data_IF_640463477900
#
_entry.id   IF_640463477900
#
_cell.length_a   1.000
_cell.length_b   1.000
_cell.length_c   1.000
_cell.angle_alpha   90.00
_cell.angle_beta   90.00
_cell.angle_gamma   90.00
#
_symmetry.space_group_name_H-M   'P 1'
#
loop_
_entity.id
_entity.type
_entity.pdbx_description
1 polymer ?
#
# COMPACT_ATOMS: atom_id res chain seq x y z
N UNK A 1 -15.35 -12.27 15.66
CA UNK A 1 -14.91 -11.19 15.02
C UNK A 1 -15.41 -11.67 12.88
N UNK A 2 -16.17 -10.64 12.73
CA UNK A 2 -17.11 -11.29 11.39
C UNK A 2 -15.57 -10.60 10.22
N UNK A 3 -15.11 -11.72 9.67
CA UNK A 3 -14.29 -11.41 8.38
C UNK A 3 -15.46 -11.19 6.98
N UNK A 4 -15.00 -10.57 6.45
CA UNK A 4 -16.00 -10.27 4.73
C UNK A 4 -14.88 -10.18 4.04
N UNK A 5 -15.26 -11.02 3.03
CA UNK A 5 -14.17 -10.76 1.21
C UNK A 5 -13.06 -11.84 1.43
N UNK A 6 -12.08 -11.80 0.93
CA UNK A 6 -11.51 -12.32 0.89
C UNK A 6 -10.42 -12.84 1.96
N UNK A 7 -10.68 -12.04 3.26
CA UNK A 7 -9.87 -12.05 4.67
C UNK A 7 -10.56 -13.03 5.04
N UNK A 8 -12.50 -13.28 4.88
CA UNK A 8 -13.09 -14.70 5.31
C UNK A 8 -12.70 -15.79 4.82
N UNK A 9 -12.01 -16.24 4.00
CA UNK A 9 -11.27 -17.11 3.27
C UNK A 9 -10.02 -18.25 3.97
N UNK A 10 -9.24 -16.84 3.86
CA UNK A 10 -7.97 -17.22 3.79
C UNK A 10 -7.12 -17.07 5.24
N UNK A 11 -7.82 -16.60 6.30
CA UNK A 11 -7.46 -15.78 7.63
C UNK A 11 -6.04 -14.87 7.29
N UNK A 12 -4.99 -14.75 8.10
CA UNK A 12 -4.22 -13.98 8.22
C UNK A 12 -3.56 -14.07 7.30
N UNK A 13 -3.42 -14.43 6.38
CA UNK A 13 -1.73 -14.33 5.10
C UNK A 13 -0.65 -13.63 5.61
N UNK A 14 -0.69 -12.38 5.96
CA UNK A 14 0.23 -11.21 5.98
C UNK A 14 0.92 -11.63 7.37
N UNK A 15 0.71 -12.52 8.04
CA UNK A 15 1.67 -13.03 9.24
C UNK A 15 2.50 -14.08 8.62
N UNK A 16 2.22 -15.12 7.64
CA UNK A 16 2.44 -16.15 7.58
C UNK A 16 2.17 -15.98 5.72
N UNK A 17 3.12 -15.45 4.98
CA UNK A 17 2.75 -15.31 3.84
C UNK A 17 3.18 -16.31 2.64
N UNK A 18 2.11 -17.19 1.89
CA UNK A 18 2.29 -17.89 1.30
C UNK A 18 3.73 -17.99 0.25
N UNK A 19 4.71 -18.75 0.35
CA UNK A 19 5.91 -18.53 -0.96
C UNK A 19 5.46 -18.73 -2.14
N UNK A 20 4.58 -19.59 -2.47
CA UNK A 20 3.80 -19.93 -3.69
C UNK A 20 2.97 -18.34 -4.31
N UNK A 21 2.69 -17.92 -3.72
CA UNK A 21 1.94 -16.36 -4.10
C UNK A 21 2.64 -15.95 -4.96
N UNK A 22 1.81 -15.61 -5.90
CA UNK A 22 2.50 -15.04 -6.99
C UNK A 22 3.18 -13.45 -7.09
N UNK A 23 2.24 -12.85 -5.87
CA UNK A 23 2.93 -11.46 -5.58
C UNK A 23 4.15 -11.46 -4.72
N UNK A 24 4.46 -12.70 -3.79
CA UNK A 24 5.35 -12.88 -2.58
C UNK A 24 6.08 -12.16 -2.58
N UNK A 25 7.02 -11.97 -3.43
CA UNK A 25 8.72 -11.01 -3.43
C UNK A 25 8.29 -9.76 -3.83
N UNK A 26 7.27 -9.01 -4.63
CA UNK A 26 7.12 -7.56 -4.45
C UNK A 26 6.37 -7.70 -3.05
N UNK A 27 5.36 -8.26 -2.00
CA UNK A 27 4.97 -7.67 -0.57
C UNK A 27 6.06 -7.69 0.20
N UNK A 28 6.88 -9.15 0.33
CA UNK A 28 8.21 -8.95 0.80
C UNK A 28 9.20 -7.50 0.68
N UNK A 29 9.27 -7.16 -0.75
CA UNK A 29 9.70 -5.89 -1.14
C UNK A 29 9.53 -4.47 -0.62
N UNK A 30 7.95 -5.20 -0.43
CA UNK A 30 7.26 -3.57 0.35
C UNK A 30 7.56 -3.58 1.73
N UNK A 31 7.08 -4.80 2.59
CA UNK A 31 7.67 -4.88 3.68
C UNK A 31 8.83 -3.84 4.17
N UNK A 32 9.75 -4.47 3.67
CA UNK A 32 11.49 -4.20 3.60
C UNK A 32 11.56 -2.72 3.33
N UNK A 33 10.54 -2.10 2.44
CA UNK A 33 10.78 -0.73 2.57
C UNK A 33 10.37 0.23 3.50
N UNK A 34 8.13 -0.30 3.87
CA UNK A 34 7.87 0.08 5.03
C UNK A 34 8.81 0.35 6.13
N UNK A 35 9.54 -1.01 6.59
CA UNK A 35 10.27 -1.13 7.48
C UNK A 35 11.59 -0.29 7.58
N UNK A 36 12.25 -0.24 6.81
CA UNK A 36 12.96 0.52 6.53
C UNK A 36 12.92 2.10 6.94
N UNK A 37 11.62 2.51 6.59
CA UNK A 37 10.93 3.84 6.70
C UNK A 37 10.20 3.95 8.22
N UNK A 38 9.61 2.82 8.84
CA UNK A 38 9.24 3.34 10.13
C UNK A 38 10.78 3.27 11.33
N UNK A 39 12.08 2.26 10.66
CA UNK A 39 13.03 2.18 11.87
C UNK A 39 13.65 3.44 12.04
N UNK A 40 13.78 4.06 11.02
CA UNK A 40 13.94 5.71 10.42
C UNK A 40 13.29 6.68 11.33
N UNK A 41 11.92 6.06 11.98
CA UNK A 41 11.49 7.40 12.70
C UNK A 41 11.66 7.01 14.12
N UNK A 42 12.07 8.68 14.65
CA UNK A 42 12.57 8.48 16.42
C UNK A 42 11.63 7.78 17.18
N UNK A 43 12.26 7.28 18.60
CA UNK A 43 10.97 6.61 19.38
C UNK A 43 10.09 6.90 19.86
N UNK A 44 8.93 6.32 19.77
CA UNK A 44 7.45 6.99 20.51
C UNK A 44 6.69 8.06 19.43
N UNK A 45 7.34 8.03 18.15
CA UNK A 45 6.07 8.80 17.32
C UNK A 45 4.94 8.17 17.04
N UNK A 46 4.16 8.94 16.94
CA UNK A 46 2.59 8.72 17.14
C UNK A 46 2.16 8.21 15.60
N UNK A 47 2.37 7.23 14.77
CA UNK A 47 1.74 6.40 14.19
C UNK A 47 0.18 5.45 13.73
N UNK A 48 -0.26 6.63 12.55
CA UNK A 48 -1.32 5.14 12.18
C UNK A 48 -0.91 4.48 11.21
N UNK A 49 -1.58 2.94 11.33
CA UNK A 49 -1.65 2.08 10.42
C UNK A 49 -3.24 2.31 9.88
N UNK A 50 -3.64 2.60 8.72
CA UNK A 50 -4.97 3.06 7.85
C UNK A 50 -4.98 1.72 7.11
N UNK A 51 -6.37 0.68 7.37
CA UNK A 51 -6.39 -0.73 7.11
C UNK A 51 -5.34 -1.81 7.06
N UNK A 52 -4.75 -1.88 8.65
CA UNK A 52 -3.76 -2.35 8.67
C UNK A 52 -3.70 -3.59 8.78
N UNK A 53 -5.20 -4.28 8.29
CA UNK A 53 -5.42 -5.56 8.53
C UNK A 53 -5.61 -6.53 10.16
N UNK A 54 -4.67 -7.45 10.03
CA UNK A 54 -4.75 -7.59 12.01
C UNK A 54 -3.44 -7.27 12.70
N UNK A 55 -2.84 -5.89 11.52
CA UNK A 55 -2.03 -5.27 12.88
C UNK A 55 -0.65 -5.70 12.75
N UNK A 56 -0.02 -6.32 11.76
CA UNK A 56 1.48 -6.62 12.05
C UNK A 56 2.37 -5.86 12.37
N UNK A 57 2.28 -4.60 11.56
CA UNK A 57 3.07 -3.73 11.89
C UNK A 57 2.89 -2.83 12.77
N UNK A 58 1.71 -3.25 13.22
CA UNK A 58 1.38 -2.43 14.73
C UNK A 58 1.70 -3.07 15.55
N UNK A 59 1.72 -4.31 15.51
CA UNK A 59 2.19 -5.44 17.10
C UNK A 59 3.92 -5.59 16.88
N UNK A 60 4.33 -5.86 15.46
CA UNK A 60 6.03 -5.68 15.41
C UNK A 60 6.55 -4.18 15.96
N UNK A 61 5.89 -3.16 16.10
CA UNK A 61 6.12 -1.43 16.39
C UNK A 61 6.18 -1.39 17.73
N UNK A 62 5.40 -1.28 18.55
CA UNK A 62 4.14 -1.41 19.28
C UNK A 62 5.26 -0.95 20.44
N UNK A 63 6.71 -1.38 20.93
CA UNK A 63 7.62 -1.39 21.79
C UNK A 63 8.72 0.39 21.22
N UNK A 64 8.26 0.67 20.00
CA UNK A 64 9.29 1.76 19.65
C UNK A 64 8.36 2.57 19.59
N UNK A 65 7.18 2.41 19.00
CA UNK A 65 6.41 3.74 18.08
C UNK A 65 5.57 3.43 19.38
N UNK A 66 4.74 4.78 19.19
CA UNK A 66 3.47 4.88 19.16
C UNK A 66 2.08 5.00 18.36
N UNK A 67 2.27 3.99 18.04
CA UNK A 67 1.50 2.40 17.18
C UNK A 67 0.21 2.29 17.32
N UNK A 68 -0.88 2.57 16.50
CA UNK A 68 -2.32 2.15 16.71
C UNK A 68 -2.25 1.82 14.98
N UNK A 69 -3.47 0.67 14.92
CA UNK A 69 -4.44 0.38 13.55
C UNK A 69 -5.64 0.73 13.51
N UNK A 70 -6.49 0.69 12.57
CA UNK A 70 -7.68 0.86 11.96
C UNK A 70 -7.85 0.31 11.31
N UNK A 71 -9.00 -1.01 11.09
CA UNK A 71 -9.19 -1.90 10.13
C UNK A 71 -11.21 -2.31 9.93
N UNK A 72 -11.44 -2.13 8.60
CA UNK A 72 -12.42 -2.38 8.49
C UNK A 72 -13.10 -3.66 8.82
N UNK A 73 -12.41 -4.73 8.83
CA UNK A 73 -12.83 -6.42 9.16
C UNK A 73 -12.01 -6.90 10.34
N UNK A 74 -11.43 -6.14 11.27
CA UNK A 74 -10.74 -6.36 11.86
C UNK A 74 -10.55 -5.52 12.99
N UNK A 75 -9.99 -5.64 14.54
CA UNK A 75 -10.00 -5.27 16.32
C UNK A 75 -9.14 -6.37 16.97
N UNK A 76 -8.40 -5.73 17.46
CA UNK A 76 -7.22 -5.91 18.20
C UNK A 76 -7.07 -5.14 19.46
N UNK A 77 -6.33 -5.50 20.40
CA UNK A 77 -5.89 -4.73 21.55
C UNK A 77 -5.46 -2.97 21.11
N UNK A 78 -4.56 -3.06 19.98
CA UNK A 78 -4.68 -2.49 19.50
C UNK A 78 -4.62 -1.88 17.33
N UNK A 79 -5.65 -2.08 17.02
CA UNK A 79 -6.23 -2.25 16.46
C UNK A 79 -8.17 -1.61 16.59
N UNK A 80 -8.12 -0.90 16.11
CA UNK A 80 -9.74 -0.01 16.07
C UNK A 80 -10.54 -0.77 14.72
N UNK A 81 -11.69 -1.15 15.39
CA UNK A 81 -12.54 -1.66 14.42
C UNK A 81 -13.20 -0.17 13.62
N UNK A 82 -13.22 0.40 12.39
CA UNK A 82 -13.27 1.64 11.27
C UNK A 82 -12.92 1.06 10.04
N UNK A 83 -13.28 2.77 9.76
CA UNK A 83 -13.31 2.68 8.15
C UNK A 83 -12.69 4.19 8.26
N UNK A 84 -11.52 4.05 7.34
CA UNK A 84 -10.11 4.82 6.54
C UNK A 84 -11.08 6.27 5.84
N UNK A 85 -12.21 5.74 6.03
CA UNK A 85 -13.54 7.22 5.20
C UNK A 85 -13.85 7.88 6.25
N UNK A 86 -14.11 7.62 7.77
CA UNK A 86 -14.05 8.00 8.42
C UNK A 86 -13.78 7.45 9.87
N UNK A 87 -11.97 7.93 9.93
CA UNK A 87 -11.40 7.46 10.83
C UNK A 87 -11.73 8.41 12.67
N UNK A 88 -11.75 6.49 13.73
CA UNK A 88 -12.25 7.15 14.58
C UNK A 88 -11.15 8.15 15.76
N UNK A 89 -10.34 8.98 15.31
CA UNK A 89 -9.19 9.50 15.88
C UNK A 89 -9.29 10.86 15.65
N UNK A 90 -9.07 11.85 16.91
CA UNK A 90 -9.16 13.28 16.66
C UNK A 90 -8.19 13.79 15.61
N UNK A 91 -8.35 15.18 15.19
CA UNK A 91 -7.55 16.17 14.33
C UNK A 91 -6.49 16.27 14.71
N UNK A 92 -5.02 15.78 14.25
CA UNK A 92 -3.86 16.28 14.48
C UNK A 92 -2.81 15.38 15.19
N UNK A 93 -4.06 14.13 15.19
CA UNK A 93 -3.23 12.64 16.62
C UNK A 93 -2.04 12.37 16.27
N UNK A 94 -1.79 11.77 15.05
CA UNK A 94 -0.87 11.76 14.57
C UNK A 94 0.43 12.12 13.56
N UNK A 95 1.86 11.71 13.98
CA UNK A 95 2.75 12.44 13.24
C UNK A 95 3.26 11.90 11.97
N UNK A 96 2.98 10.37 11.55
CA UNK A 96 2.82 9.89 10.15
C UNK A 96 1.49 9.00 10.20
N UNK A 97 1.36 8.51 8.90
CA UNK A 97 0.28 7.79 8.41
C UNK A 97 0.40 7.05 7.72
N UNK A 98 0.23 5.42 7.52
CA UNK A 98 0.30 4.36 6.90
C UNK A 98 -1.12 4.12 6.13
N UNK A 99 -1.15 3.94 4.40
CA UNK A 99 -2.31 3.46 4.35
C UNK A 99 -1.97 2.58 2.95
N UNK A 100 -1.91 1.35 3.30
CA UNK A 100 -1.09 0.39 2.64
C UNK A 100 -1.75 -0.28 1.84
N UNK A 101 -1.78 -0.58 0.58
CA UNK A 101 -2.86 -1.26 -0.33
C UNK A 101 -4.03 -1.16 -0.13
N UNK A 102 -4.70 -0.35 0.43
CA UNK A 102 -6.01 0.42 0.95
C UNK A 102 -6.68 1.18 -0.30
N UNK A 103 -6.44 1.93 -0.92
CA UNK A 103 -7.06 3.02 -1.46
C UNK A 103 -7.08 2.07 -2.69
N UNK A 104 -6.72 1.53 -3.15
CA UNK A 104 -7.34 0.70 -4.99
C UNK A 104 -8.62 -0.64 -4.39
N UNK A 105 -8.72 -0.63 -2.73
CA UNK A 105 -10.11 -1.78 -2.57
C UNK A 105 -11.33 -0.47 -2.62
N UNK A 106 -11.23 1.14 -2.22
CA UNK A 106 -11.98 1.99 -2.42
C UNK A 106 -12.63 2.49 -3.40
N UNK A 107 -13.97 2.72 -3.62
CA UNK A 107 -14.68 3.00 -4.97
C UNK A 107 -14.02 4.78 -5.01
N UNK A 108 -13.81 5.02 -6.47
CA UNK A 108 -13.49 6.45 -6.40
C UNK A 108 -13.68 7.46 -5.96
N UNK A 109 -15.05 7.15 -5.50
CA UNK A 109 -16.28 8.41 -4.75
C UNK A 109 -15.42 8.57 -3.39
N UNK A 110 -15.28 7.12 -2.40
CA UNK A 110 -14.33 7.05 -1.33
C UNK A 110 -12.64 7.41 -1.40
N UNK A 111 -12.00 7.16 -2.08
CA UNK A 111 -10.34 7.78 -2.05
C UNK A 111 -10.78 8.90 -2.07
N UNK A 112 -10.74 10.04 -2.22
CA UNK A 112 -10.89 11.59 -2.01
C UNK A 112 -11.27 11.40 -0.60
N UNK A 113 -12.42 10.91 0.05
CA UNK A 113 -12.82 10.97 1.36
C UNK A 113 -11.77 10.13 2.64
N UNK A 114 -11.19 8.95 2.05
CA UNK A 114 -9.74 8.82 2.72
C UNK A 114 -8.83 9.87 3.04
N UNK A 115 -8.35 9.71 2.16
CA UNK A 115 -6.70 10.96 1.83
C UNK A 115 -7.68 12.27 2.73
N UNK A 116 -8.68 12.74 2.35
CA UNK A 116 -9.46 13.83 3.33
C UNK A 116 -9.02 13.65 4.89
N UNK A 117 -9.49 12.21 5.34
CA UNK A 117 -9.28 11.32 6.87
C UNK A 117 -8.04 11.60 6.94
N UNK A 118 -7.32 10.68 6.35
CA UNK A 118 -6.15 11.02 6.29
C UNK A 118 -5.12 11.90 6.83
N UNK A 119 -5.10 13.68 5.64
CA UNK A 119 -4.94 14.06 6.47
C UNK A 119 -5.30 14.96 7.43
N UNK A 120 -6.96 14.60 7.86
CA UNK A 120 -7.06 15.36 9.17
C UNK A 120 -6.48 15.11 10.30
N UNK A 121 -6.48 13.81 10.33
CA UNK A 121 -5.69 13.14 11.63
C UNK A 121 -4.34 13.42 12.02
N UNK A 122 -3.54 13.37 10.51
CA UNK A 122 -1.89 14.13 10.71
C UNK A 122 -1.84 15.66 11.25
N UNK A 123 -1.00 15.53 12.08
CA UNK A 123 -0.42 16.48 12.65
C UNK A 123 0.08 17.46 10.77
N UNK A 124 0.21 18.96 11.31
CA UNK A 124 0.83 19.78 10.35
C UNK A 124 2.59 19.17 9.96
N UNK A 125 2.66 19.48 9.21
CA UNK A 125 4.21 18.80 8.02
C UNK A 125 4.03 17.44 8.82
N UNK A 126 2.61 16.41 9.17
CA UNK A 126 2.62 15.08 9.19
C UNK A 126 3.12 14.67 8.04
N UNK A 127 3.46 13.68 7.84
CA UNK A 127 3.56 12.42 6.42
C UNK A 127 2.60 11.35 6.05
N UNK A 128 2.50 11.25 5.29
CA UNK A 128 1.43 9.79 4.99
C UNK A 128 2.37 8.77 3.91
N UNK A 129 2.65 7.72 4.10
CA UNK A 129 3.25 6.43 3.60
C UNK A 129 2.15 5.72 2.75
N UNK A 130 1.77 6.01 0.97
CA UNK A 130 1.07 5.08 0.88
C UNK A 130 1.88 3.96 0.11
N UNK A 131 1.10 2.89 -0.22
CA UNK A 131 1.47 1.86 -1.36
C UNK A 131 0.14 1.81 -2.11
N UNK A 132 0.49 1.63 -3.53
CA UNK A 132 -0.66 1.29 -4.45
C UNK A 132 -0.08 0.93 -5.90
N UNK A 133 -1.21 -0.43 -6.55
CA UNK A 133 -0.43 -0.80 -7.57
C UNK A 133 -0.78 -0.33 -8.70
N UNK A 134 0.06 -0.01 -9.61
CA UNK A 134 -0.16 1.00 -10.87
C UNK A 134 -0.62 0.55 -11.91
N UNK A 135 -2.15 0.62 -12.20
CA UNK A 135 -2.66 -0.21 -13.36
C UNK A 135 -1.89 0.14 -14.83
N UNK A 136 -1.02 1.48 -14.82
CA UNK A 136 -0.38 1.93 -16.46
C UNK A 136 0.81 1.36 -15.89
N UNK A 137 1.57 0.20 -15.29
CA UNK A 137 2.49 -0.66 -15.06
C UNK A 137 3.62 -1.03 -16.94
N UNK A 138 4.44 -0.92 -16.85
CA UNK A 138 5.35 -1.26 -18.15
C UNK A 138 4.21 -1.99 -19.06
N UNK A 139 4.46 -3.79 -18.54
CA UNK A 139 3.41 -5.10 -18.74
C UNK A 139 2.20 -4.58 -19.61
N UNK A 140 1.23 -3.54 -18.51
CA UNK A 140 -0.24 -3.14 -18.95
C UNK A 140 -0.27 -2.13 -19.71
N UNK A 141 1.02 -1.26 -20.15
CA UNK A 141 1.25 -0.29 -22.00
C UNK A 141 1.50 -1.18 -22.42
N UNK A 142 2.30 -2.17 -22.93
CA UNK A 142 2.62 -2.56 -24.18
C UNK A 142 1.51 -3.64 -24.20
N UNK A 143 0.64 -4.50 -22.94
CA UNK A 143 -0.40 -5.13 -23.36
C UNK A 143 -1.75 -4.44 -24.14
N UNK A 144 -1.73 -2.37 -23.52
CA UNK A 144 -2.90 -1.99 -23.83
C UNK A 144 -2.49 -1.40 -25.70
N UNK A 145 -1.65 -1.05 -26.08
CA UNK A 145 -0.97 -1.10 -27.02
C UNK A 145 -0.94 -1.88 -28.47
N UNK A 146 -1.04 -3.22 -27.73
CA UNK A 146 -0.90 -4.50 -28.95
C UNK A 146 -2.75 -5.42 -28.89
N UNK A 147 -3.39 -4.68 -27.79
CA UNK A 147 -4.88 -5.20 -27.12
C UNK A 147 -5.91 -4.55 -27.06
N UNK A 148 -5.25 -2.98 -26.92
CA UNK A 148 -6.48 -2.41 -26.19
C UNK A 148 -7.26 -2.02 -25.17
N UNK A 149 -6.45 -2.73 -24.46
CA UNK A 149 -6.72 -2.92 -22.80
C UNK A 149 -5.87 -2.85 -21.61
N UNK A 150 -5.78 -2.62 -20.60
CA UNK A 150 -4.91 -2.50 -19.64
C UNK A 150 -4.94 -3.87 -19.06
N UNK A 151 -3.83 -3.87 -18.19
CA UNK A 151 -4.04 -5.68 -17.48
C UNK A 151 -4.09 -4.86 -15.89
N UNK A 152 -5.49 -5.29 -15.35
CA UNK A 152 -5.72 -4.69 -14.24
C UNK A 152 -5.16 -5.55 -13.12
N UNK A 153 -4.68 -4.56 -12.05
CA UNK A 153 -3.80 -5.72 -10.77
C UNK A 153 -4.94 -6.40 -9.96
N UNK A 154 -6.45 -6.70 -9.97
CA UNK A 154 -7.48 -7.74 -9.54
C UNK A 154 -8.20 -7.53 -10.30
N UNK A 155 -9.53 -8.62 -10.26
CA UNK A 155 -10.91 -8.18 -10.78
C UNK A 155 -11.41 -6.62 -10.34
N UNK A 156 -12.10 -6.24 -10.98
CA UNK A 156 -12.85 -4.95 -11.01
C UNK A 156 -13.35 -5.12 -9.34
N UNK A 157 -14.29 -6.53 -8.83
CA UNK A 157 -14.83 -6.51 -7.34
C UNK A 157 -13.82 -6.27 -6.44
N UNK A 158 -12.61 -7.10 -6.50
CA UNK A 158 -11.84 -6.53 -5.71
C UNK A 158 -11.18 -5.13 -5.64
N UNK A 159 -10.95 -4.88 -6.78
CA UNK A 159 -9.97 -3.56 -6.98
C UNK A 159 -10.94 -2.68 -7.74
N UNK A 160 -12.02 -1.94 -6.75
CA UNK A 160 -12.81 -1.06 -7.40
C UNK A 160 -12.12 0.32 -8.09
N UNK A 161 -11.63 0.85 -7.28
CA UNK A 161 -10.71 2.13 -7.31
C UNK A 161 -9.27 1.88 -8.11
N UNK A 162 -8.63 0.48 -8.69
CA UNK A 162 -7.40 0.48 -9.74
C UNK A 162 -7.59 2.15 -10.30
N UNK A 163 -6.25 2.70 -10.04
CA UNK A 163 -5.87 3.65 -11.35
C UNK A 163 -4.76 3.68 -11.66
N UNK A 164 -3.75 4.52 -13.01
CA UNK A 164 -2.67 4.84 -13.00
C UNK A 164 -1.89 5.36 -11.84
N UNK A 165 -0.88 5.14 -11.41
CA UNK A 165 -0.60 6.22 -10.39
C UNK A 165 -0.13 7.27 -10.38
N UNK A 166 -0.11 7.98 -11.25
CA UNK A 166 -0.23 9.49 -11.27
C UNK A 166 -1.78 10.17 -11.47
N UNK A 167 -2.86 9.03 -11.65
CA UNK A 167 -3.91 9.66 -10.81
C UNK A 167 -4.44 9.67 -9.33
N UNK A 168 -3.87 8.76 -8.59
CA UNK A 168 -3.29 8.82 -6.96
C UNK A 168 -2.71 10.39 -6.77
N UNK A 169 -1.08 10.55 -7.50
CA UNK A 169 -0.66 11.36 -7.04
C UNK A 169 -1.60 13.18 -7.23
N UNK A 170 -2.39 12.68 -8.15
CA UNK A 170 -3.15 13.82 -8.63
C UNK A 170 -4.04 14.02 -7.24
N UNK A 171 -4.67 13.06 -7.34
CA UNK A 171 -5.83 13.06 -5.61
C UNK A 171 -5.21 13.41 -4.84
N UNK A 172 -3.92 13.15 -4.34
CA UNK A 172 -3.31 13.05 -3.04
C UNK A 172 -2.93 14.84 -3.43
N UNK A 173 -3.18 15.51 -4.15
CA UNK A 173 -2.55 16.88 -4.72
C UNK A 173 -3.71 17.93 -4.16
N UNK A 174 -5.02 17.06 -4.85
CA UNK A 174 -6.26 17.96 -4.63
C UNK A 174 -6.84 17.56 -3.47
N UNK A 175 -6.31 16.97 -2.35
CA UNK A 175 -6.60 16.47 -0.69
C UNK A 175 -5.34 17.54 0.23
N UNK A 176 -4.41 17.76 -0.86
CA UNK A 176 -4.09 19.32 0.13
C UNK A 176 -2.38 18.20 0.99
N UNK A 177 -2.19 17.10 -0.13
CA UNK A 177 -0.60 16.67 0.16
C UNK A 177 0.42 16.80 -0.71
N UNK A 178 1.73 17.21 -0.38
CA UNK A 178 2.75 17.59 -1.30
C UNK A 178 4.17 15.57 -1.44
N UNK A 179 4.15 15.90 -2.64
CA UNK A 179 4.68 14.28 -2.30
C UNK A 179 6.01 15.00 -2.33
N UNK A 180 6.99 13.86 -1.61
CA UNK A 180 8.10 14.26 -1.39
C UNK A 180 8.94 13.22 -1.33
N UNK A 181 8.84 11.87 -1.71
CA UNK A 181 9.30 10.65 -2.23
C UNK A 181 8.81 9.83 -2.86
N UNK A 182 9.05 9.09 -3.71
CA UNK A 182 8.44 7.98 -4.78
C UNK A 182 9.51 6.90 -5.18
N UNK A 183 9.09 5.84 -5.08
CA UNK A 183 9.51 3.97 -4.70
C UNK A 183 8.87 3.11 -5.70
N UNK A 184 9.33 2.95 -6.98
CA UNK A 184 8.81 1.66 -7.36
C UNK A 184 9.16 0.54 -7.13
N UNK A 185 8.22 -0.20 -6.76
CA UNK A 185 8.57 -1.99 -6.27
C UNK A 185 7.97 -2.77 -7.80
N UNK A 186 9.26 -3.73 -8.12
CA UNK A 186 8.88 -4.89 -9.31
C UNK A 186 8.40 -4.08 -11.18
N UNK A 187 9.72 -3.73 -11.80
CA UNK A 187 9.06 -2.72 -12.74
C UNK A 187 9.11 -4.25 -13.58
N UNK A 188 8.00 -4.28 -13.98
CA UNK A 188 7.31 -5.41 -14.79
C UNK A 188 7.49 -5.54 -16.59
N UNK A 189 9.08 -6.25 -16.52
CA UNK A 189 9.49 -6.78 -18.20
C UNK A 189 8.62 -7.72 -18.34
N UNK A 190 8.15 -7.67 -19.20
CA UNK A 190 7.01 -8.67 -19.92
C UNK A 190 7.72 -10.38 -19.82
N UNK A 191 8.42 -10.73 -20.04
CA UNK A 191 8.79 -12.20 -20.15
C UNK A 191 9.31 -13.01 -18.47
N UNK A 192 10.25 -11.43 -18.33
CA UNK A 192 10.92 -11.39 -16.84
C UNK A 192 9.89 -11.36 -15.43
N UNK A 193 9.04 -11.10 -15.95
CA UNK A 193 7.55 -10.54 -14.92
C UNK A 193 6.68 -12.27 -14.78
N UNK A 194 6.57 -12.62 -16.02
CA UNK A 194 5.68 -14.57 -16.39
C UNK A 194 6.53 -15.00 -15.56
N UNK A 195 7.95 -14.91 -15.38
CA UNK A 195 8.92 -16.01 -14.84
C UNK A 195 8.87 -15.92 -13.42
N UNK A 196 9.01 -14.63 -13.37
CA UNK A 196 8.70 -14.24 -11.12
C UNK A 196 7.43 -15.09 -10.89
N UNK A 197 6.15 -14.44 -11.67
CA UNK A 197 5.09 -14.97 -11.05
C UNK A 197 4.83 -16.00 -10.93
N UNK A 198 5.38 -16.88 -11.88
CA UNK A 198 5.46 -18.73 -12.14
C UNK A 198 5.98 -19.39 -11.00
N UNK A 199 7.18 -18.78 -10.38
CA UNK A 199 8.17 -19.29 -9.52
C UNK A 199 8.59 -18.29 -8.58
N UNK A 200 8.08 -17.68 -8.06
CA UNK A 200 8.26 -16.40 -6.96
C UNK A 200 9.04 -16.90 -5.91
N UNK A 201 9.46 -17.93 -5.01
CA UNK A 201 10.21 -18.18 -4.55
C UNK A 201 11.72 -18.43 -5.13
N UNK A 202 11.69 -19.17 -5.59
CA UNK A 202 12.94 -19.38 -6.91
C UNK A 202 13.25 -18.30 -7.16
N UNK A 203 12.83 -17.10 -7.84
CA UNK A 203 12.94 -16.08 -8.88
C UNK A 203 13.15 -14.39 -8.02
N UNK A 204 12.94 -14.72 -6.36
CA UNK A 204 13.05 -13.46 -5.88
C UNK A 204 14.20 -13.04 -5.68
N UNK A 205 15.27 -13.62 -6.04
CA UNK A 205 16.97 -12.84 -6.29
C UNK A 205 16.73 -11.93 -7.52
N UNK A 206 16.00 -12.28 -8.78
CA UNK A 206 15.90 -11.83 -9.80
C UNK A 206 15.06 -11.05 -9.71
N UNK A 207 13.75 -10.85 -9.12
CA UNK A 207 13.07 -9.74 -8.22
C UNK A 207 13.90 -8.54 -7.72
N UNK A 208 14.80 -8.80 -6.74
CA UNK A 208 15.15 -7.69 -5.97
C UNK A 208 15.95 -7.05 -7.08
N UNK A 209 16.61 -7.83 -7.76
CA UNK A 209 18.06 -6.95 -8.85
C UNK A 209 17.28 -6.31 -9.99
N UNK A 210 16.13 -6.70 -10.56
CA UNK A 210 14.89 -5.61 -11.26
C UNK A 210 14.99 -4.79 -10.47
N UNK A 211 14.52 -4.84 -9.65
CA UNK A 211 13.70 -3.71 -8.47
C UNK A 211 14.92 -2.88 -8.33
N UNK A 212 16.17 -3.13 -8.17
CA UNK A 212 17.38 -2.13 -7.97
C UNK A 212 17.81 -1.43 -8.71
N UNK A 213 17.70 -2.29 -9.54
CA UNK A 213 18.39 -1.84 -11.37
C UNK A 213 17.38 -0.77 -12.22
N UNK A 214 16.05 -1.40 -12.17
CA UNK A 214 15.27 -0.36 -13.20
C UNK A 214 14.16 0.09 -12.30
N UNK A 215 14.66 1.03 -11.25
CA UNK A 215 13.77 1.54 -9.98
C UNK A 215 12.54 2.81 -10.46
N UNK A 216 12.39 2.58 -11.85
CA UNK A 216 11.34 4.10 -12.82
C UNK A 216 10.31 3.91 -12.18
N UNK A 217 9.56 4.31 -11.56
CA UNK A 217 8.40 3.54 -10.61
C UNK A 217 7.27 3.78 -11.78
N UNK A 218 6.75 4.71 -13.12
CA UNK A 218 6.03 4.30 -13.88
C UNK A 218 6.12 3.26 -14.68
N UNK A 219 7.00 2.31 -14.55
CA UNK A 219 7.51 1.27 -14.92
C UNK A 219 6.65 -0.12 -14.35
N UNK A 220 7.01 -0.24 -12.33
CA UNK A 220 6.48 -0.45 -11.42
C UNK A 220 5.43 -1.12 -11.48
N UNK A 221 5.10 -2.33 -10.95
CA UNK A 221 3.82 -2.87 -10.51
C UNK A 221 3.50 -1.89 -9.32
N UNK A 222 3.86 -1.96 -8.29
CA UNK A 222 3.59 -1.27 -6.82
C UNK A 222 4.52 0.05 -7.07
N UNK A 223 3.76 1.38 -6.64
CA UNK A 223 4.76 2.39 -6.08
C UNK A 223 4.32 2.50 -4.34
N UNK A 224 5.29 2.99 -3.80
CA UNK A 224 5.41 3.51 -2.56
C UNK A 224 5.34 4.88 -2.64
N UNK A 225 4.51 5.85 -2.12
CA UNK A 225 4.25 7.39 -2.35
C UNK A 225 4.71 7.82 -0.99
N UNK A 226 5.60 8.79 -0.44
CA UNK A 226 5.51 9.55 0.75
C UNK A 226 5.16 10.84 0.08
N UNK A 227 3.99 11.54 1.11
CA UNK A 227 3.25 12.78 0.83
C UNK A 227 3.91 13.44 2.37
N UNK A 228 4.00 14.98 2.27
CA UNK A 228 3.30 15.35 3.43
C UNK A 228 2.57 16.78 3.39
N UNK A 229 2.08 16.81 4.42
CA UNK A 229 0.58 17.22 4.56
C UNK A 229 1.02 19.08 4.61
N UNK A 230 0.21 19.48 3.73
CA UNK A 230 0.92 21.16 3.33
C UNK A 230 -0.20 21.87 4.39
#
# INVERSE_FOLDING_TARGET
MVRRGEYAARGDYHRTPDPTWDYYPTYLAKLSAVRAYLDALPRGTRVLDAGCGEGVLVDEYADRLAIEGVDANYAAARVTHGSVTSLPFPDASFDRALCLDVLEHLSYEDQPRALAELRRVLRKDGELLVSVPNLAHLQSRIHFLLRGRLIRTASVQKHPGDRPVEEYLQLARHAGFQLIARRGIFPTVPVLTRLIRKRPQALAPLHRALTRLLPVPGWCFLNILTFRKS
#
